data_IF_920462563565
#
_entry.id   IF_920462563565
#
_cell.length_a   1.000
_cell.length_b   1.000
_cell.length_c   1.000
_cell.angle_alpha   90.00
_cell.angle_beta   90.00
_cell.angle_gamma   90.00
#
_symmetry.space_group_name_H-M   'P 1'
#
loop_
_entity.id
_entity.type
_entity.pdbx_description
1 polymer ?
#
# COMPACT_ATOMS: atom_id res chain seq x y z
N UNK A 1 28.47 -18.57 1.93
CA UNK A 1 27.86 -17.51 2.61
C UNK A 1 26.73 -17.68 1.01
N UNK A 2 25.72 -16.63 1.10
CA UNK A 2 25.12 -16.90 0.41
C UNK A 2 24.83 -14.84 -0.73
N UNK A 3 25.15 -14.74 -1.82
CA UNK A 3 25.01 -13.42 -2.46
C UNK A 3 23.92 -12.75 -2.28
N UNK A 4 23.64 -11.74 -1.28
CA UNK A 4 23.15 -10.71 -0.80
C UNK A 4 23.17 -9.29 -2.28
N UNK A 5 22.73 -10.31 -3.15
CA UNK A 5 22.39 -9.04 -4.42
C UNK A 5 21.54 -8.72 -3.89
N UNK A 6 22.13 -6.95 -4.28
CA UNK A 6 21.67 -5.94 -4.35
C UNK A 6 20.94 -5.57 -5.75
N UNK A 7 19.85 -5.70 -5.98
CA UNK A 7 19.33 -5.73 -7.32
C UNK A 7 19.25 -4.12 -7.64
N UNK A 8 19.45 -3.05 -7.13
CA UNK A 8 19.67 -1.52 -7.49
C UNK A 8 21.61 -1.35 -8.08
N UNK A 9 22.27 -2.37 -7.94
CA UNK A 9 23.60 -2.53 -8.15
C UNK A 9 23.87 -3.76 -9.04
N UNK A 10 23.86 -4.79 -8.96
CA UNK A 10 23.83 -5.99 -10.08
C UNK A 10 23.85 -6.48 -11.22
N UNK A 11 22.44 -5.68 -11.83
CA UNK A 11 21.41 -5.67 -13.10
C UNK A 11 22.47 -4.84 -13.91
N UNK A 12 23.60 -4.32 -14.06
CA UNK A 12 23.87 -3.35 -15.33
C UNK A 12 23.92 -4.12 -16.59
N UNK A 13 23.81 -5.01 -16.52
CA UNK A 13 23.36 -5.96 -18.11
C UNK A 13 21.89 -5.37 -18.62
N UNK A 14 21.15 -4.67 -17.45
CA UNK A 14 19.76 -3.99 -18.26
C UNK A 14 19.73 -3.08 -18.37
N UNK A 15 20.20 -2.13 -19.12
CA UNK A 15 19.91 -0.21 -18.62
C UNK A 15 18.51 0.40 -18.85
N UNK A 16 18.40 0.89 -17.69
CA UNK A 16 16.63 1.56 -17.82
C UNK A 16 15.84 1.04 -16.63
N UNK A 17 14.42 0.71 -17.21
CA UNK A 17 14.19 0.81 -15.65
C UNK A 17 13.53 -0.83 -15.54
N UNK A 18 13.74 -0.83 -14.30
CA UNK A 18 13.53 -2.74 -13.30
C UNK A 18 12.35 -2.44 -13.23
N UNK A 19 11.38 -3.66 -12.89
CA UNK A 19 9.88 -3.85 -12.70
C UNK A 19 9.92 -4.50 -11.79
N UNK A 20 9.37 -4.50 -10.94
CA UNK A 20 9.30 -5.38 -9.38
C UNK A 20 8.24 -5.58 -9.06
N UNK A 21 7.66 -6.17 -8.11
CA UNK A 21 6.82 -6.39 -6.88
C UNK A 21 7.19 -6.95 -5.81
N UNK A 22 5.93 -6.26 -4.41
CA UNK A 22 6.25 -6.54 -3.25
C UNK A 22 5.02 -7.39 -2.95
N UNK A 23 5.14 -8.99 -2.51
CA UNK A 23 3.72 -8.89 -1.78
C UNK A 23 3.52 -8.88 -0.60
N UNK A 24 2.98 -7.91 0.20
CA UNK A 24 2.33 -7.03 1.38
C UNK A 24 0.82 -7.77 1.59
N UNK A 25 1.00 -7.83 3.11
CA UNK A 25 -0.71 -7.96 3.32
C UNK A 25 -1.00 -6.31 4.10
N UNK A 26 -2.44 -5.88 3.33
CA UNK A 26 -2.52 -4.61 3.28
C UNK A 26 -1.93 -3.71 4.83
N UNK A 27 -2.24 -4.35 5.70
CA UNK A 27 -2.05 -3.76 6.86
C UNK A 27 -0.59 -4.03 7.67
N UNK A 28 0.46 -4.07 6.17
CA UNK A 28 1.87 -4.19 6.36
C UNK A 28 2.29 -2.68 5.69
N UNK A 29 1.25 -2.10 5.00
CA UNK A 29 1.81 -0.98 3.95
C UNK A 29 2.84 -0.18 4.57
N UNK A 30 2.03 0.08 5.75
CA UNK A 30 2.98 1.35 6.43
C UNK A 30 4.34 0.90 6.98
N UNK A 31 4.48 -0.77 7.52
CA UNK A 31 5.80 -1.49 7.99
C UNK A 31 7.12 -1.26 6.22
N UNK A 32 6.12 -1.71 5.06
CA UNK A 32 7.21 -1.92 4.10
C UNK A 32 7.51 -0.38 3.81
N UNK A 33 6.48 0.85 3.89
CA UNK A 33 7.09 1.59 3.04
C UNK A 33 8.31 2.68 4.18
N UNK A 34 8.14 2.09 5.35
CA UNK A 34 9.04 2.65 6.74
C UNK A 34 10.40 1.80 6.19
N UNK A 35 10.55 0.23 6.05
CA UNK A 35 11.49 0.03 5.81
C UNK A 35 12.13 0.17 4.64
N UNK A 36 11.51 0.47 3.04
CA UNK A 36 12.03 1.29 2.23
C UNK A 36 12.36 2.45 2.17
N UNK A 37 12.11 3.48 3.11
CA UNK A 37 12.89 4.78 3.65
C UNK A 37 14.52 4.67 4.49
N UNK A 38 14.49 2.99 5.01
CA UNK A 38 15.67 2.61 5.11
C UNK A 38 16.56 1.88 4.18
N UNK A 39 16.25 1.52 3.07
CA UNK A 39 17.54 0.80 1.76
C UNK A 39 18.25 2.16 1.63
N UNK A 40 19.38 1.25 1.22
CA UNK A 40 20.35 2.47 1.28
C UNK A 40 20.24 3.51 -0.21
N UNK A 41 20.58 4.58 0.29
CA UNK A 41 20.47 5.43 -1.49
C UNK A 41 18.93 5.39 -1.73
N UNK A 42 17.71 5.26 -1.07
CA UNK A 42 16.52 5.11 -1.18
C UNK A 42 16.16 6.69 -1.23
N UNK A 43 15.63 7.07 -2.31
CA UNK A 43 14.66 8.52 -2.56
C UNK A 43 14.02 8.11 -3.94
N UNK A 44 12.51 8.60 -3.35
CA UNK A 44 11.75 8.16 -4.35
C UNK A 44 10.16 8.89 -4.19
N UNK A 45 9.34 8.74 -4.99
CA UNK A 45 7.77 9.29 -4.99
C UNK A 45 6.67 7.87 -5.44
N UNK A 46 6.02 7.79 -4.19
CA UNK A 46 5.40 7.10 -4.18
C UNK A 46 3.56 7.44 -4.31
N UNK A 47 3.20 6.70 -5.44
CA UNK A 47 1.54 6.58 -5.87
C UNK A 47 0.54 6.15 -4.86
N UNK A 48 0.22 7.02 -4.64
CA UNK A 48 -1.50 6.01 -4.17
C UNK A 48 -2.56 6.70 -5.21
N UNK A 49 -3.69 5.41 -4.87
CA UNK A 49 -4.91 5.77 -5.97
C UNK A 49 -5.94 6.63 -5.17
N UNK A 50 -5.95 6.69 -3.59
CA UNK A 50 -6.87 7.59 -3.00
C UNK A 50 -5.74 8.18 -2.33
N UNK A 51 -6.47 9.49 -2.09
CA UNK A 51 -5.61 10.88 -1.30
C UNK A 51 -6.33 10.52 0.49
N UNK A 52 -7.19 9.95 0.08
CA UNK A 52 -7.41 9.95 2.19
C UNK A 52 -6.31 8.93 2.82
N UNK A 53 -6.02 7.59 1.76
CA UNK A 53 -5.20 6.89 1.94
C UNK A 53 -3.59 7.50 1.95
N UNK A 54 -3.35 8.05 1.25
CA UNK A 54 -2.18 9.01 1.05
C UNK A 54 -1.73 9.47 2.84
N UNK A 55 -2.79 10.65 2.72
CA UNK A 55 -2.55 11.64 4.01
C UNK A 55 -2.53 10.51 5.65
N UNK A 56 -3.81 9.59 5.41
CA UNK A 56 -3.49 8.65 6.70
C UNK A 56 -1.89 7.99 6.38
N UNK A 57 -1.14 7.93 5.69
CA UNK A 57 0.30 7.53 5.45
C UNK A 57 1.35 8.18 5.99
N UNK A 58 1.15 9.17 5.33
CA UNK A 58 2.09 10.51 5.46
C UNK A 58 2.03 10.85 6.82
N UNK A 59 1.19 10.87 7.53
CA UNK A 59 0.86 10.58 9.28
C UNK A 59 0.98 9.65 9.96
N UNK A 60 0.92 8.90 9.94
CA UNK A 60 1.69 7.46 10.65
C UNK A 60 3.16 6.96 10.45
N UNK A 61 4.15 7.65 8.88
CA UNK A 61 4.94 7.78 8.84
C UNK A 61 5.94 9.02 9.64
N UNK A 62 5.23 10.04 9.47
CA UNK A 62 5.46 11.01 10.05
C UNK A 62 5.94 10.67 12.07
N UNK A 63 4.89 10.30 12.48
CA UNK A 63 4.48 9.88 13.80
C UNK A 63 5.92 8.83 13.61
N UNK A 64 6.51 8.34 13.08
CA UNK A 64 7.31 7.29 13.06
C UNK A 64 8.76 7.57 13.23
N UNK A 65 8.92 8.68 12.97
CA UNK A 65 10.08 9.57 12.60
C UNK A 65 10.86 9.18 11.34
N UNK A 66 9.80 9.05 10.07
CA UNK A 66 10.13 8.69 9.00
C UNK A 66 10.04 10.17 7.78
N UNK A 67 10.90 10.63 7.36
CA UNK A 67 11.15 11.68 6.72
C UNK A 67 10.07 11.64 5.49
N UNK A 68 9.07 11.87 5.06
CA UNK A 68 8.06 11.97 4.33
C UNK A 68 6.95 12.96 4.12
N UNK A 69 7.01 13.23 3.17
CA UNK A 69 6.03 14.92 2.49
C UNK A 69 5.21 14.14 1.46
N UNK A 70 4.10 14.99 1.22
CA UNK A 70 2.93 15.02 -0.13
C UNK A 70 2.81 16.25 -0.57
N UNK A 71 2.55 15.37 -2.01
CA UNK A 71 1.48 16.42 -3.21
C UNK A 71 0.26 16.30 -2.97
N UNK A 72 -0.69 16.49 -2.24
CA UNK A 72 -1.89 15.84 -2.90
C UNK A 72 -2.92 17.80 -3.93
N UNK A 73 -3.70 17.09 -4.89
CA UNK A 73 -4.99 18.44 -4.97
C UNK A 73 -5.37 19.46 -4.17
N UNK A 74 -5.70 19.38 -3.28
CA UNK A 74 -6.47 19.86 -2.50
C UNK A 74 -5.70 21.16 -1.56
N UNK A 75 -4.27 20.19 -1.57
CA UNK A 75 -2.94 21.18 -1.10
C UNK A 75 -2.72 22.66 -1.40
N UNK A 76 -2.64 23.63 -1.43
CA UNK A 76 -2.36 24.92 -2.07
C UNK A 76 -1.33 25.18 -2.75
N UNK A 77 -1.05 26.10 -3.28
CA UNK A 77 0.40 26.15 -4.11
C UNK A 77 1.84 26.07 -3.58
N UNK A 78 1.53 26.93 -1.95
CA UNK A 78 2.99 27.39 -1.07
C UNK A 78 3.16 25.80 -0.40
N UNK A 79 2.31 25.25 0.20
CA UNK A 79 2.58 23.78 0.58
C UNK A 79 2.75 22.89 -0.35
N UNK A 80 2.32 23.14 -1.93
CA UNK A 80 3.07 21.68 -2.73
C UNK A 80 4.57 22.43 -3.49
N UNK A 81 4.94 23.77 -3.27
CA UNK A 81 6.41 24.34 -3.20
C UNK A 81 6.92 24.16 -2.24
N UNK A 82 6.95 23.80 -1.05
CA UNK A 82 7.22 23.67 0.02
C UNK A 82 8.00 22.01 0.17
N UNK A 83 7.14 21.14 -0.17
CA UNK A 83 7.13 19.87 -0.40
C UNK A 83 7.93 19.51 -1.67
N UNK A 84 8.02 19.88 -2.55
CA UNK A 84 9.18 20.01 -3.84
C UNK A 84 10.07 20.18 -3.44
N UNK A 85 10.66 21.50 -2.80
CA UNK A 85 11.75 21.92 -2.39
C UNK A 85 12.65 21.20 -1.06
N UNK A 86 11.95 20.64 -0.14
CA UNK A 86 12.29 19.50 0.80
C UNK A 86 12.71 18.33 0.24
N UNK A 87 12.32 17.69 -1.15
CA UNK A 87 12.19 16.56 -2.00
C UNK A 87 13.24 16.90 -2.91
N UNK A 88 14.03 17.71 -2.89
CA UNK A 88 14.51 18.13 -4.19
C UNK A 88 16.15 18.32 -3.59
N UNK A 89 16.04 18.88 -2.17
CA UNK A 89 17.57 18.98 -1.61
C UNK A 89 16.88 17.61 -0.77
N UNK A 90 16.71 16.27 -0.69
CA UNK A 90 17.00 15.30 0.25
C UNK A 90 16.60 15.68 1.72
N UNK A 91 15.62 16.41 1.49
CA UNK A 91 15.26 16.89 3.34
C UNK A 91 14.15 15.56 3.74
N UNK A 92 13.59 15.25 3.05
CA UNK A 92 12.27 13.69 3.05
C UNK A 92 12.64 13.22 1.95
N UNK A 93 12.50 11.64 2.12
CA UNK A 93 13.31 10.48 1.22
C UNK A 93 12.11 9.86 0.33
N UNK A 94 10.43 10.33 1.50
CA UNK A 94 9.74 9.74 0.05
C UNK A 94 8.67 11.32 -0.01
N UNK A 95 8.47 10.99 -1.42
CA UNK A 95 7.26 12.17 -1.87
C UNK A 95 6.14 11.26 -2.17
N UNK A 96 4.53 11.74 -1.54
CA UNK A 96 3.75 11.18 -1.60
C UNK A 96 2.87 11.83 -2.59
N UNK A 97 2.23 11.17 -3.30
CA UNK A 97 1.04 11.69 -4.61
C UNK A 97 0.06 10.89 -4.97
N UNK A 98 -0.84 11.53 -6.01
CA UNK A 98 -1.86 10.76 -6.78
C UNK A 98 -1.51 11.54 -8.50
N UNK A 99 -2.25 10.50 -9.26
CA UNK A 99 -1.75 10.72 -10.52
C UNK A 99 -2.35 11.94 -10.92
N UNK A 100 -3.36 12.54 -10.51
CA UNK A 100 -3.95 13.76 -10.73
C UNK A 100 -3.53 15.02 -9.68
N UNK A 101 -2.77 14.61 -9.08
CA UNK A 101 -1.27 15.65 -8.32
C UNK A 101 0.19 15.59 -8.71
N UNK A 102 0.08 14.90 -9.76
CA UNK A 102 1.24 14.16 -10.16
C UNK A 102 1.45 15.12 -11.96
N UNK A 103 0.15 15.18 -12.25
CA UNK A 103 0.47 16.07 -13.71
C UNK A 103 0.75 17.26 -13.40
N UNK A 104 1.84 17.76 -14.26
CA UNK A 104 2.66 19.23 -14.29
C UNK A 104 3.72 19.00 -13.29
N UNK A 105 3.94 17.91 -12.59
CA UNK A 105 5.36 17.84 -11.82
C UNK A 105 6.79 17.99 -12.87
N UNK A 106 7.51 18.44 -12.42
CA UNK A 106 9.45 18.99 -13.36
C UNK A 106 9.89 18.15 -11.49
N UNK A 107 9.79 16.94 -11.44
CA UNK A 107 10.98 16.46 -10.97
C UNK A 107 11.45 15.48 -11.60
N UNK A 108 13.26 15.98 -10.94
CA UNK A 108 13.92 15.17 -11.60
C UNK A 108 13.95 13.93 -11.62
N UNK A 109 14.82 12.83 -12.67
CA UNK A 109 15.07 11.66 -12.07
C UNK A 109 15.24 10.64 -10.87
N UNK A 110 14.18 9.73 -10.49
CA UNK A 110 14.38 8.97 -9.24
C UNK A 110 14.99 8.07 -8.97
N UNK A 111 16.04 7.53 -8.56
CA UNK A 111 16.08 5.79 -8.76
C UNK A 111 14.99 5.19 -7.86
N UNK A 112 14.03 5.50 -7.50
CA UNK A 112 12.93 4.70 -7.20
C UNK A 112 11.54 5.43 -7.62
N UNK A 113 10.47 4.48 -8.41
CA UNK A 113 9.02 4.74 -7.74
C UNK A 113 8.45 3.77 -7.27
N UNK A 114 7.48 4.03 -6.18
CA UNK A 114 6.61 2.92 -5.54
C UNK A 114 5.35 3.45 -6.11
N UNK A 115 4.78 2.18 -6.56
CA UNK A 115 3.44 2.26 -6.59
C UNK A 115 2.76 1.21 -5.05
N UNK A 116 2.08 1.99 -4.49
CA UNK A 116 1.59 1.93 -3.12
C UNK A 116 0.41 0.57 -3.32
N UNK A 117 -0.49 0.67 -4.32
CA UNK A 117 -1.20 0.20 -4.91
C UNK A 117 -1.09 0.08 -6.62
N UNK A 118 -2.03 -1.16 -6.90
CA UNK A 118 -1.62 -1.36 -8.52
C UNK A 118 -2.52 -0.05 -8.95
N UNK A 119 -2.08 0.05 -9.71
CA UNK A 119 -2.48 1.54 -10.63
C UNK A 119 -3.57 1.50 -11.34
N UNK A 120 -4.70 2.10 -11.08
CA UNK A 120 -6.44 1.83 -12.18
C UNK A 120 -6.07 1.51 -13.79
N UNK A 121 -5.14 1.79 -14.24
CA UNK A 121 -5.08 1.97 -15.66
C UNK A 121 -3.56 1.47 -16.07
N UNK A 122 -3.56 1.20 -17.56
CA UNK A 122 -2.16 0.79 -18.36
C UNK A 122 -1.54 2.28 -18.51
N UNK A 123 -1.82 3.61 -18.58
CA UNK A 123 -1.78 4.24 -18.72
C UNK A 123 -1.43 5.30 -17.60
N UNK A 124 -2.16 5.02 -16.49
CA UNK A 124 -1.24 5.22 -15.21
C UNK A 124 0.21 4.47 -14.33
N UNK A 125 0.20 3.37 -14.89
CA UNK A 125 1.35 2.45 -14.56
C UNK A 125 2.32 3.15 -15.34
N UNK A 126 2.33 3.38 -16.51
CA UNK A 126 3.47 4.11 -17.44
C UNK A 126 3.72 5.17 -17.27
N UNK A 127 2.70 6.21 -16.87
CA UNK A 127 2.95 7.74 -16.14
C UNK A 127 3.54 8.04 -15.37
N UNK A 128 3.43 6.61 -14.43
CA UNK A 128 4.21 6.60 -12.90
C UNK A 128 5.63 6.29 -13.00
N UNK A 129 6.01 5.31 -13.97
CA UNK A 129 6.96 4.74 -14.07
C UNK A 129 8.24 5.56 -14.50
N UNK A 130 7.73 6.13 -15.53
CA UNK A 130 8.19 7.38 -16.48
C UNK A 130 8.93 8.54 -15.62
N UNK A 131 8.57 8.19 -14.41
CA UNK A 131 9.41 9.30 -13.45
C UNK A 131 10.63 8.67 -12.53
N UNK A 132 11.08 7.71 -13.33
CA UNK A 132 12.50 6.82 -13.16
C UNK A 132 13.14 6.60 -14.57
N UNK A 133 14.14 6.33 -14.36
CA UNK A 133 14.96 5.31 -15.46
C UNK A 133 14.45 5.69 -16.67
N UNK A 134 15.09 7.53 -17.12
CA UNK A 134 15.59 8.19 -18.41
C UNK A 134 16.53 8.55 -18.71
N UNK A 135 17.08 8.99 -19.51
CA UNK A 135 18.23 9.27 -20.45
C UNK A 135 19.39 8.20 -20.07
N UNK A 136 19.31 6.88 -20.20
CA UNK A 136 20.65 5.94 -19.89
C UNK A 136 21.09 6.09 -18.32
N UNK A 137 20.00 6.43 -17.49
CA UNK A 137 20.25 5.66 -15.98
C UNK A 137 19.26 4.85 -16.22
N UNK A 138 19.76 4.20 -14.70
CA UNK A 138 18.79 3.02 -14.34
C UNK A 138 17.56 3.67 -13.55
N UNK A 139 16.56 2.92 -13.02
CA UNK A 139 15.33 3.22 -12.44
C UNK A 139 14.71 1.87 -11.73
N UNK A 140 14.32 1.94 -10.00
CA UNK A 140 13.63 0.89 -9.91
C UNK A 140 12.06 0.93 -9.52
N UNK A 141 11.00 0.17 -10.33
CA UNK A 141 9.44 0.26 -10.44
C UNK A 141 9.30 -0.75 -9.56
N UNK A 142 8.53 -0.71 -8.23
CA UNK A 142 8.23 -1.26 -7.24
C UNK A 142 6.64 -1.04 -7.25
N UNK A 143 5.63 -2.10 -7.21
CA UNK A 143 4.32 -2.49 -7.21
C UNK A 143 4.27 -3.17 -6.15
N UNK A 144 3.56 -2.93 -5.38
CA UNK A 144 2.86 -3.38 -3.70
C UNK A 144 1.41 -4.16 -4.12
N UNK A 145 1.51 -5.79 -3.78
CA UNK A 145 0.66 -6.76 -4.16
C UNK A 145 0.39 -7.40 -3.09
N UNK A 146 -1.72 -7.75 -3.31
CA UNK A 146 -1.32 -8.89 -2.65
C UNK A 146 -1.59 -10.45 -3.51
N UNK A 147 -1.85 -11.58 -2.27
CA UNK A 147 -1.31 -12.66 -3.49
C UNK A 147 -2.59 -13.00 -4.10
N UNK A 148 -3.41 -12.66 -4.31
CA UNK A 148 -4.63 -12.48 -4.86
C UNK A 148 -4.81 -11.31 -6.43
N UNK A 149 -4.16 -10.66 -6.05
CA UNK A 149 -4.10 -9.47 -7.28
C UNK A 149 -2.47 -9.18 -7.70
N UNK A 150 -1.84 -10.31 -7.75
CA UNK A 150 -0.45 -10.78 -8.18
C UNK A 150 -1.10 -10.96 -10.23
N UNK A 151 -2.37 -11.50 -10.16
CA UNK A 151 -2.55 -11.74 -11.56
C UNK A 151 -3.50 -10.51 -12.26
N UNK A 152 -3.61 -9.43 -11.27
CA UNK A 152 -4.12 -8.25 -11.94
C UNK A 152 -2.84 -7.47 -11.92
N UNK A 153 -2.05 -7.45 -11.75
CA UNK A 153 -0.99 -6.87 -12.02
C UNK A 153 -0.51 -7.44 -13.50
N UNK A 154 -0.26 -8.49 -13.48
CA UNK A 154 0.54 -9.34 -14.78
C UNK A 154 -0.76 -9.05 -15.80
N UNK A 155 -1.90 -8.99 -15.01
CA UNK A 155 -2.47 -8.71 -17.03
C UNK A 155 -2.05 -7.19 -17.25
N UNK A 156 -2.29 -6.22 -16.07
CA UNK A 156 -2.29 -4.61 -16.29
C UNK A 156 -0.92 -4.60 -17.69
N UNK A 157 0.53 -5.00 -16.83
CA UNK A 157 1.98 -4.65 -17.45
C UNK A 157 1.59 -5.65 -18.91
N UNK A 158 0.92 -6.95 -19.42
CA UNK A 158 1.02 -7.64 -19.98
C UNK A 158 0.99 -6.91 -21.68
N UNK A 159 0.84 -5.93 -21.76
CA UNK A 159 0.43 -5.11 -23.16
C UNK A 159 1.58 -3.98 -23.25
N UNK A 160 2.46 -4.12 -22.07
CA UNK A 160 3.43 -2.98 -22.12
C UNK A 160 4.81 -4.03 -22.24
N UNK A 161 5.00 -5.29 -22.83
CA UNK A 161 6.22 -5.84 -22.75
C UNK A 161 7.04 -5.85 -21.65
N UNK A 162 6.79 -5.20 -20.12
CA UNK A 162 7.21 -5.21 -18.69
C UNK A 162 7.10 -6.39 -18.47
N UNK A 163 8.79 -7.27 -18.02
CA UNK A 163 8.66 -8.14 -17.25
C UNK A 163 8.71 -7.73 -15.85
N UNK A 164 7.89 -8.87 -14.98
CA UNK A 164 7.24 -8.74 -13.19
C UNK A 164 8.02 -9.63 -12.72
N UNK A 165 9.24 -9.31 -11.74
CA UNK A 165 10.13 -10.09 -10.96
C UNK A 165 9.89 -9.99 -10.05
N UNK A 166 9.41 -10.89 -8.76
CA UNK A 166 9.19 -10.85 -7.85
C UNK A 166 10.04 -10.39 -6.63
N UNK A 167 10.47 -9.41 -5.63
CA UNK A 167 11.46 -9.34 -4.77
C UNK A 167 11.29 -9.09 -3.53
N UNK A 168 12.08 -9.75 -2.54
CA UNK A 168 11.65 -9.04 -1.27
C UNK A 168 12.36 -8.03 -0.22
N UNK A 169 11.81 -7.80 0.67
CA UNK A 169 12.57 -7.12 1.68
C UNK A 169 12.86 -7.40 2.57
N UNK A 170 14.63 -7.61 2.79
CA UNK A 170 15.00 -8.49 3.82
C UNK A 170 16.15 -7.44 4.36
N UNK A 171 16.82 -7.47 5.62
CA UNK A 171 18.08 -7.12 6.03
C UNK A 171 18.04 -5.38 5.80
N UNK A 172 16.83 -5.39 4.90
CA UNK A 172 17.28 -3.58 4.76
C UNK A 172 17.59 -3.43 3.52
N UNK A 173 17.62 -4.55 2.65
CA UNK A 173 18.22 -4.53 1.21
C UNK A 173 16.86 -5.09 0.48
N UNK A 174 16.67 -4.97 -0.84
CA UNK A 174 15.94 -5.58 -2.01
C UNK A 174 16.62 -7.02 -2.16
N UNK A 175 15.98 -7.82 -2.49
CA UNK A 175 16.66 -9.16 -2.94
C UNK A 175 15.53 -10.13 -3.45
N UNK A 176 16.16 -10.60 -4.76
CA UNK A 176 15.76 -11.36 -5.14
C UNK A 176 14.71 -12.95 -4.67
N UNK A 177 15.55 -13.30 -3.38
CA UNK A 177 15.09 -14.03 -3.15
C UNK A 177 15.21 -14.32 -1.64
N UNK A 178 14.06 -15.04 -0.30
CA UNK A 178 14.22 -15.29 0.70
C UNK A 178 14.96 -16.02 1.02
N UNK A 179 15.96 -15.98 2.25
CA UNK A 179 16.64 -16.98 2.94
C UNK A 179 15.54 -17.96 3.61
N UNK A 180 15.80 -19.39 2.74
CA UNK A 180 15.45 -20.44 2.97
C UNK A 180 14.75 -20.42 4.21
N UNK A 181 15.05 -20.22 5.43
CA UNK A 181 15.09 -20.67 7.18
C UNK A 181 13.68 -19.36 7.15
N UNK A 182 13.01 -18.81 6.51
CA UNK A 182 11.74 -17.75 6.97
C UNK A 182 10.85 -18.23 6.01
N UNK A 183 10.75 -18.97 4.75
CA UNK A 183 9.73 -19.98 4.07
C UNK A 183 8.92 -20.89 4.64
N UNK A 184 9.84 -21.93 5.72
CA UNK A 184 9.02 -22.70 6.41
C UNK A 184 7.85 -22.16 7.52
N UNK A 185 8.89 -20.84 8.19
CA UNK A 185 8.30 -20.11 8.98
C UNK A 185 6.64 -19.63 8.44
N UNK A 186 6.51 -18.96 7.11
CA UNK A 186 5.72 -18.73 6.35
C UNK A 186 4.71 -19.67 6.15
N UNK A 187 5.27 -20.73 5.74
CA UNK A 187 4.11 -22.03 5.39
C UNK A 187 3.40 -22.34 6.73
N UNK A 188 3.97 -22.76 8.06
CA UNK A 188 3.57 -23.10 9.13
C UNK A 188 2.83 -22.53 9.68
N UNK A 189 2.91 -21.18 9.73
CA UNK A 189 2.09 -19.89 10.08
C UNK A 189 0.70 -20.12 8.91
N UNK A 190 0.61 -19.88 8.13
CA UNK A 190 -0.62 -20.10 7.19
C UNK A 190 -1.33 -21.78 7.57
N UNK A 191 -0.55 -22.99 7.38
CA UNK A 191 -1.65 -24.15 8.00
C UNK A 191 -2.24 -24.18 9.68
N UNK A 192 -1.35 -23.25 10.52
CA UNK A 192 -2.13 -22.97 11.63
C UNK A 192 -3.21 -22.40 11.59
N UNK A 193 -3.48 -21.73 10.52
CA UNK A 193 -4.85 -20.78 10.48
C UNK A 193 -5.41 -21.57 10.48
N UNK A 194 -5.68 -22.69 8.42
CA UNK A 194 -6.78 -23.26 8.25
C UNK A 194 -7.39 -24.45 8.75
N UNK A 195 -6.69 -24.75 10.62
CA UNK A 195 -7.41 -25.84 10.58
C UNK A 195 -8.21 -25.34 11.86
N UNK A 196 -8.77 -24.34 12.18
CA UNK A 196 -10.17 -23.99 12.54
C UNK A 196 -11.48 -23.74 12.24
N UNK A 197 -11.99 -24.49 11.42
CA UNK A 197 -13.12 -24.41 11.13
C UNK A 197 -13.33 -26.28 10.83
N UNK A 198 -14.12 -26.64 12.14
CA UNK A 198 -14.67 -27.94 12.31
C UNK A 198 -15.87 -28.96 11.96
N UNK A 199 -16.57 -29.24 11.21
CA UNK A 199 -17.62 -29.56 10.59
C UNK A 199 -18.44 -29.48 11.73
N UNK A 200 -19.71 -28.96 11.62
CA UNK A 200 -20.82 -29.38 12.77
C UNK A 200 -22.13 -30.28 12.53
N UNK A 201 -21.98 -31.05 12.36
CA UNK A 201 -23.16 -32.02 13.31
C UNK A 201 -23.26 -33.22 13.11
N UNK A 202 -24.01 -34.61 13.11
CA UNK A 202 -25.75 -34.15 13.43
C UNK A 202 -26.21 -34.44 14.83
N UNK A 203 -27.21 -34.34 15.14
CA UNK A 203 -27.81 -35.01 16.44
C UNK A 203 -29.89 -34.49 15.46
N UNK A 204 -30.45 -35.61 16.55
CA UNK A 204 -31.69 -35.26 15.69
C UNK A 204 -32.73 -35.89 17.17
N UNK A 205 -34.04 -35.05 17.04
CA UNK A 205 -35.21 -35.30 17.31
C UNK A 205 -35.51 -35.47 19.41
N UNK A 206 -36.26 -35.14 19.87
CA UNK A 206 -37.70 -34.72 19.22
C UNK A 206 -38.53 -34.16 20.71
N UNK A 207 -39.46 -33.82 21.22
CA UNK A 207 -41.05 -33.64 20.41
C UNK A 207 -41.57 -32.48 21.30
N UNK A 208 -42.78 -31.96 21.24
CA UNK A 208 -44.01 -32.13 20.34
C UNK A 208 -45.20 -30.91 20.77
N UNK A 209 -45.48 -30.58 19.20
CA UNK A 209 -46.57 -29.59 19.64
C UNK A 209 -46.73 -28.14 20.62
N UNK A 210 -47.88 -26.76 20.36
CA UNK A 210 -48.86 -26.85 19.09
C UNK A 210 -49.35 -24.91 19.12
N UNK A 211 -49.73 -24.80 18.65
CA UNK A 211 -50.76 -23.43 18.20
C UNK A 211 -50.72 -22.51 18.01
N UNK A 212 -51.12 -21.86 16.94
CA UNK A 212 -52.34 -20.16 17.46
C UNK A 212 -50.74 -18.74 17.62
N UNK A 213 -51.05 -18.55 16.59
CA UNK A 213 -51.24 -16.67 16.39
C UNK A 213 -52.50 -15.97 17.15
N UNK A 214 -52.55 -14.64 17.73
CA UNK A 214 -51.80 -13.62 16.74
C UNK A 214 -51.21 -12.69 17.16
N UNK A 215 -50.82 -11.33 15.74
CA UNK A 215 -50.76 -9.70 16.14
C UNK A 215 -51.18 -9.16 17.31
N UNK A 216 -51.04 -8.33 17.86
CA UNK A 216 -51.57 -6.64 17.86
C UNK A 216 -50.57 -5.90 17.53
N UNK A 217 -51.36 -4.51 17.29
CA UNK A 217 -50.27 -3.81 16.60
C UNK A 217 -50.62 -2.25 17.78
N UNK A 218 -49.87 -1.69 18.97
CA UNK A 218 -50.52 -0.23 18.95
C UNK A 218 -49.78 0.28 18.70
N UNK A 219 -49.81 1.97 18.54
CA UNK A 219 -49.04 3.39 18.79
C UNK A 219 -49.57 4.31 19.97
N UNK A 220 -48.48 4.91 19.92
CA UNK A 220 -48.41 6.31 20.79
C UNK A 220 -49.32 6.12 22.15
N UNK A 221 -48.07 6.35 22.96
CA UNK A 221 -48.74 7.79 23.78
C UNK A 221 -47.24 8.50 23.60
N UNK A 222 -47.14 9.72 24.18
CA UNK A 222 -46.12 10.69 24.65
C UNK A 222 -46.95 10.55 26.09
N UNK A 223 -45.72 10.83 26.97
CA UNK A 223 -45.64 11.70 28.55
C UNK A 223 -44.48 12.43 28.52
N UNK A 224 -44.53 14.33 29.09
CA UNK A 224 -43.77 15.06 29.28
C UNK A 224 -43.66 14.99 30.82
N UNK A 225 -41.96 15.40 31.13
CA UNK A 225 -41.65 16.23 31.94
C UNK A 225 -40.29 16.59 31.58
N UNK A 226 -39.38 17.82 31.46
CA UNK A 226 -39.60 19.13 31.99
C UNK A 226 -38.55 19.40 33.17
N UNK A 227 -38.11 20.47 33.02
CA UNK A 227 -36.56 20.61 33.97
C UNK A 227 -35.24 20.16 33.29
N UNK A 228 -34.32 20.99 33.60
CA UNK A 228 -34.73 22.01 34.28
C UNK A 228 -33.05 22.68 33.89
N UNK A 229 -32.50 24.24 33.57
CA UNK A 229 -31.54 24.64 33.46
C UNK A 229 -30.23 25.08 32.30
N UNK A 230 -30.53 25.93 31.91
CA UNK A 230 -29.94 26.31 30.94
C UNK A 230 -29.65 27.52 30.42
N UNK A 231 -29.32 28.61 30.97
CA UNK A 231 -29.07 30.16 30.75
C UNK A 231 -27.83 30.61 31.76
N UNK A 232 -27.41 31.66 30.77
CA UNK A 232 -26.23 32.44 31.06
C UNK A 232 -24.86 32.01 31.80
N UNK A 233 -23.93 32.64 30.56
CA UNK A 233 -23.59 33.71 30.28
C UNK A 233 -22.54 33.87 28.92
#
# INVERSE_FOLDING_TARGET
>A
SIPVVDVTKDDDSRKGQQHYYLRIPPRKKEEYLRRLAYVTDFHGLVFFNQLNELGTMEEKLQFRGVSVGSLASDQNKLLRKAALDQFKNKKITMLFTTDVAARGLDIEQLPYVVNAEIPLTEEAYLHRSGRTGRMGKDGTVITFVQDHTVKELKKLTRHMAIDMEEIFLHGGQLVKELPQKELSQKEEANDKNTKKTAPFGPSKKEQVEKNSTPKKKLKNKQKKQKNKGARRK
#
